data_IF_660910618961
#
_entry.id   IF_660910618961
#
_cell.length_a   1.000
_cell.length_b   1.000
_cell.length_c   1.000
_cell.angle_alpha   90.00
_cell.angle_beta   90.00
_cell.angle_gamma   90.00
#
_symmetry.space_group_name_H-M   'P 1'
#
loop_
_entity.id
_entity.type
_entity.pdbx_description
1 polymer ?
#
# COMPACT_ATOMS: atom_id res chain seq x y z
N UNK A 1 -5.84 4.29 10.99
CA UNK A 1 -6.89 3.42 10.26
C UNK A 1 -8.15 3.00 11.31
N UNK A 2 -8.64 3.25 10.88
CA UNK A 2 -10.34 1.98 12.08
C UNK A 2 -10.25 0.95 11.64
N UNK A 3 -9.89 0.19 12.61
CA UNK A 3 -10.44 -1.50 12.31
C UNK A 3 -11.66 -1.83 11.59
N UNK A 4 -12.05 -2.21 10.62
CA UNK A 4 -13.29 -2.32 10.26
C UNK A 4 -13.81 -3.58 10.84
N UNK A 5 -14.65 -2.84 11.63
CA UNK A 5 -16.06 -3.86 12.84
C UNK A 5 -16.78 -4.34 11.63
N UNK A 6 -16.29 -5.63 11.42
CA UNK A 6 -17.55 -6.87 11.11
C UNK A 6 -18.54 -7.12 10.25
N UNK A 7 -17.28 -6.69 8.63
CA UNK A 7 -17.98 -7.13 7.63
C UNK A 7 -17.43 -8.57 7.59
N UNK A 8 -18.68 -9.96 7.15
CA UNK A 8 -18.07 -11.35 7.18
C UNK A 8 -17.69 -11.01 5.94
N UNK A 9 -16.90 -11.69 5.32
CA UNK A 9 -16.65 -12.85 4.08
C UNK A 9 -15.11 -13.21 4.12
N UNK A 10 -15.02 -14.08 2.74
CA UNK A 10 -13.66 -14.67 2.32
C UNK A 10 -12.74 -14.31 3.13
N UNK A 11 -12.38 -13.10 3.29
CA UNK A 11 -11.05 -12.61 3.89
C UNK A 11 -11.15 -11.89 5.51
N UNK A 12 -12.53 -12.33 6.05
CA UNK A 12 -12.50 -11.65 7.56
C UNK A 12 -11.51 -12.40 8.48
N UNK A 13 -10.50 -11.53 9.32
CA UNK A 13 -9.69 -11.71 10.54
C UNK A 13 -7.96 -11.69 9.42
N UNK A 14 -7.86 -11.35 7.99
CA UNK A 14 -7.41 -11.02 6.96
C UNK A 14 -6.55 -9.92 7.15
N UNK A 15 -5.22 -9.85 7.82
CA UNK A 15 -4.61 -8.08 7.29
C UNK A 15 -3.89 -8.04 5.84
N UNK A 16 -4.42 -6.59 5.02
CA UNK A 16 -3.96 -6.60 3.52
C UNK A 16 -3.00 -5.53 3.78
N UNK A 17 -1.54 -5.42 3.37
CA UNK A 17 -1.44 -4.09 2.78
C UNK A 17 -1.74 -3.90 1.55
N UNK A 18 -1.71 -2.52 0.99
CA UNK A 18 -1.79 -1.44 0.05
C UNK A 18 -0.36 -1.32 -0.87
N UNK A 19 -0.29 -1.16 -2.00
CA UNK A 19 0.83 -1.16 -2.65
C UNK A 19 0.25 0.63 -2.97
N UNK A 20 1.50 1.62 -2.40
CA UNK A 20 0.86 3.01 -2.10
C UNK A 20 0.46 3.49 -3.29
N UNK A 21 0.64 3.24 -4.57
CA UNK A 21 0.16 3.78 -5.95
C UNK A 21 -1.51 3.56 -5.62
N UNK A 22 -2.07 2.93 -4.89
CA UNK A 22 -3.36 2.48 -4.98
C UNK A 22 -4.35 2.96 -4.07
N UNK A 23 -5.48 3.79 -4.26
CA UNK A 23 -6.03 4.98 -3.61
C UNK A 23 -6.52 4.19 -2.58
N UNK A 24 -6.07 4.43 -1.17
CA UNK A 24 -7.65 4.17 0.16
C UNK A 24 -8.27 5.49 0.54
N UNK A 25 -9.44 5.24 0.69
CA UNK A 25 -10.30 6.40 0.91
C UNK A 25 -9.52 7.46 1.94
N UNK A 26 -8.86 8.52 2.61
CA UNK A 26 -8.75 9.12 3.76
C UNK A 26 -7.50 8.57 4.09
N UNK A 27 -6.53 7.85 3.54
CA UNK A 27 -5.06 7.21 3.88
C UNK A 27 -4.37 8.46 2.78
N UNK A 28 -3.24 8.27 3.17
CA UNK A 28 -2.23 9.08 2.08
C UNK A 28 -1.71 7.58 1.16
N UNK A 29 -1.49 8.91 -0.16
CA UNK A 29 -1.32 7.39 -1.46
C UNK A 29 -0.45 8.35 -2.15
N UNK A 30 0.66 8.17 -2.03
CA UNK A 30 1.80 8.74 -2.45
C UNK A 30 2.70 8.48 -3.91
N UNK A 31 2.34 7.16 -3.79
CA UNK A 31 2.89 6.43 -5.23
C UNK A 31 4.52 6.09 -4.76
N UNK A 32 5.14 6.28 -3.85
CA UNK A 32 6.16 6.60 -3.28
C UNK A 32 7.09 8.10 -3.55
N UNK A 33 6.04 8.61 -4.12
CA UNK A 33 6.89 10.21 -3.85
C UNK A 33 6.85 11.24 -3.48
N UNK A 34 7.51 11.80 -3.13
CA UNK A 34 7.21 12.99 -2.33
C UNK A 34 6.03 14.24 -2.87
N UNK A 35 6.25 14.28 -4.03
CA UNK A 35 5.25 14.99 -4.80
C UNK A 35 3.62 14.96 -4.33
N UNK A 36 3.20 13.90 -3.96
CA UNK A 36 2.05 13.21 -3.62
C UNK A 36 2.19 12.72 -1.90
N UNK A 37 3.32 13.47 -1.15
CA UNK A 37 2.90 13.80 0.15
C UNK A 37 2.03 14.49 0.51
N UNK A 38 1.08 14.08 2.01
CA UNK A 38 -0.13 14.60 1.83
C UNK A 38 -1.37 14.29 1.09
N UNK A 39 -1.14 13.56 0.23
CA UNK A 39 -2.48 13.56 -0.70
C UNK A 39 -3.61 12.43 -0.18
N UNK A 40 -4.75 13.06 0.03
CA UNK A 40 -5.61 11.70 0.91
C UNK A 40 -6.48 11.49 -0.41
N UNK A 41 -6.85 10.23 -0.85
CA UNK A 41 -7.91 10.51 -2.06
C UNK A 41 -9.34 10.16 -1.29
N UNK A 42 -10.44 10.92 -1.95
CA UNK A 42 -11.53 10.68 -1.34
C UNK A 42 -12.54 9.43 -1.84
N UNK A 43 -11.90 8.56 -2.20
CA UNK A 43 -12.57 6.78 -2.99
C UNK A 43 -11.44 6.19 -2.50
N UNK A 44 -11.89 5.22 -2.27
CA UNK A 44 -11.34 3.23 -2.41
C UNK A 44 -10.56 3.10 -3.92
N UNK A 45 -10.03 3.10 -4.36
CA UNK A 45 -9.55 1.95 -5.85
C UNK A 45 -10.86 1.15 -5.42
N UNK A 46 -11.10 0.27 -6.85
CA UNK A 46 -12.05 -0.45 -6.76
C UNK A 46 -11.81 -2.01 -6.16
N UNK A 47 -10.45 -2.44 -6.13
CA UNK A 47 -9.52 -3.29 -5.45
C UNK A 47 -9.87 -3.36 -3.95
N UNK A 48 -9.58 -2.38 -3.61
CA UNK A 48 -9.77 -2.02 -2.38
C UNK A 48 -11.23 -2.10 -1.35
N UNK A 49 -11.88 -1.12 -2.44
CA UNK A 49 -13.21 -1.76 -1.73
C UNK A 49 -13.93 -3.02 -1.51
N UNK A 50 -13.18 -3.68 -2.98
CA UNK A 50 -13.67 -5.34 -3.19
C UNK A 50 -13.04 -6.11 -1.88
N UNK A 51 -11.66 -5.68 -1.43
CA UNK A 51 -11.57 -6.63 -0.31
C UNK A 51 -12.53 -5.93 1.11
N UNK A 52 -12.59 -5.00 0.96
CA UNK A 52 -12.96 -4.46 2.72
C UNK A 52 -14.47 -5.21 2.14
N UNK A 53 -15.22 -5.35 1.50
CA UNK A 53 -16.77 -6.01 1.25
C UNK A 53 -16.30 -7.41 1.22
N UNK A 54 -14.92 -8.29 1.32
CA UNK A 54 -14.53 -9.33 1.42
C UNK A 54 -14.68 -9.58 3.05
N UNK A 55 -14.31 -8.34 3.69
CA UNK A 55 -14.07 -8.59 5.23
C UNK A 55 -12.33 -8.17 5.40
N UNK A 56 -11.66 -8.26 4.95
CA UNK A 56 -9.99 -7.62 4.84
C UNK A 56 -9.92 -6.62 5.49
N UNK A 57 -9.02 -6.31 6.48
CA UNK A 57 -8.59 -5.39 7.26
C UNK A 57 -7.70 -4.34 7.07
N UNK A 58 -7.21 -3.20 5.65
CA UNK A 58 -6.28 -2.63 5.72
C UNK A 58 -5.51 -2.32 6.56
N UNK A 59 -4.29 -2.57 6.57
CA UNK A 59 -2.96 -2.25 8.09
C UNK A 59 -1.98 -1.00 7.70
N UNK A 60 -2.31 -1.04 6.06
CA UNK A 60 -1.29 0.27 5.82
C UNK A 60 -0.61 0.12 4.15
N UNK A 61 0.00 0.99 3.71
CA UNK A 61 0.69 1.48 2.43
C UNK A 61 1.86 0.64 2.33
N UNK A 62 2.59 -0.07 1.77
CA UNK A 62 3.72 -0.72 1.20
C UNK A 62 4.47 0.52 0.24
N UNK A 63 5.77 0.51 0.41
CA UNK A 63 6.93 1.40 -0.52
C UNK A 63 7.17 0.83 -1.96
N UNK A 64 7.41 1.30 -2.63
CA UNK A 64 7.51 1.38 -4.06
C UNK A 64 8.51 2.72 -5.13
N UNK A 65 8.93 3.01 -5.82
CA UNK A 65 9.84 3.14 -6.84
C UNK A 65 8.68 4.38 -7.35
N UNK A 66 9.11 5.70 -7.47
CA UNK A 66 8.22 6.87 -7.95
C UNK A 66 7.51 6.58 -8.58
N UNK A 67 6.09 6.40 -8.85
CA UNK A 67 4.83 6.53 -9.81
C UNK A 67 5.50 4.64 -10.37
N UNK A 68 5.84 4.10 -9.97
CA UNK A 68 6.46 2.84 -10.18
C UNK A 68 7.31 2.47 -11.27
N UNK A 69 8.38 3.51 -11.62
CA UNK A 69 9.15 3.56 -12.43
C UNK A 69 10.36 3.01 -11.30
N UNK A 70 10.43 1.65 -12.01
CA UNK A 70 11.84 1.45 -11.03
C UNK A 70 11.78 -0.10 -11.04
N UNK A 71 12.57 -1.74 -10.55
CA UNK A 71 12.53 -2.51 -11.34
C UNK A 71 13.22 -2.96 -9.23
N UNK A 72 14.06 -2.54 -8.96
CA UNK A 72 14.73 -2.01 -7.69
C UNK A 72 14.32 -2.14 -6.31
N UNK A 73 13.36 -0.91 -6.02
CA UNK A 73 12.61 -0.24 -4.93
C UNK A 73 13.70 0.83 -4.40
N UNK A 74 14.66 0.99 -5.31
CA UNK A 74 15.68 2.00 -5.48
C UNK A 74 15.61 3.38 -5.97
N UNK A 75 14.49 3.19 -6.16
CA UNK A 75 14.31 4.75 -6.73
C UNK A 75 13.01 5.34 -5.36
N UNK A 76 12.94 5.40 -4.68
CA UNK A 76 11.74 5.69 -3.50
C UNK A 76 11.80 7.03 -2.85
N UNK A 77 11.14 7.88 -3.59
CA UNK A 77 10.90 9.44 -2.83
C UNK A 77 11.00 9.28 -1.31
N UNK A 78 11.12 8.18 -0.61
CA UNK A 78 10.85 8.27 1.07
C UNK A 78 12.30 7.26 1.66
N UNK A 79 12.12 6.10 1.62
CA UNK A 79 13.53 4.86 2.43
C UNK A 79 13.44 3.87 1.07
N UNK A 80 14.32 3.15 1.28
CA UNK A 80 14.74 2.00 0.61
C UNK A 80 14.26 0.73 1.34
N UNK A 81 13.76 -0.07 0.82
CA UNK A 81 13.19 -0.86 1.66
C UNK A 81 14.52 -1.97 1.19
N UNK A 82 14.84 -3.02 2.76
CA UNK A 82 15.76 -3.73 2.52
C UNK A 82 14.98 -5.52 2.13
N UNK A 83 15.66 -5.94 1.69
CA UNK A 83 15.45 -7.10 1.46
C UNK A 83 15.09 -8.14 2.99
N UNK A 84 14.09 -8.89 3.43
CA UNK A 84 14.16 -9.75 4.71
C UNK A 84 14.75 -10.83 4.65
N UNK A 85 15.42 -11.47 3.20
CA UNK A 85 16.67 -12.36 3.33
C UNK A 85 17.86 -12.20 3.28
N UNK A 86 18.45 -10.82 2.40
CA UNK A 86 19.48 -10.58 2.60
C UNK A 86 19.38 -8.71 2.21
N UNK A 87 19.62 -8.12 3.72
CA UNK A 87 19.28 -7.12 3.27
C UNK A 87 20.79 -5.88 2.45
N UNK A 88 21.63 -6.66 1.96
CA UNK A 88 22.43 -6.08 1.24
C UNK A 88 22.24 -5.93 -0.01
N UNK A 89 21.01 -6.70 -0.02
CA UNK A 89 20.03 -6.55 -1.82
C UNK A 89 18.86 -5.74 -1.92
N UNK A 90 18.59 -6.12 -3.09
CA UNK A 90 17.17 -5.21 -2.96
C UNK A 90 16.16 -6.25 -2.82
N UNK A 91 14.98 -5.87 -3.06
CA UNK A 91 13.67 -6.25 -2.85
C UNK A 91 12.92 -6.42 -3.89
N UNK A 92 13.84 -6.23 -5.42
CA UNK A 92 12.98 -6.08 -6.70
C UNK A 92 11.93 -4.67 -6.53
N UNK A 93 11.50 -4.82 -7.73
CA UNK A 93 10.42 -3.07 -7.73
C UNK A 93 9.56 -3.39 -8.60
N UNK A 94 8.71 -2.32 -8.78
CA UNK A 94 7.55 -1.75 -7.99
C UNK A 94 6.14 -3.07 -7.87
#
# INVERSE_FOLDING_TARGET
MEPTKGRKGPLSGVYVSVKDCICVKGVQSAAGSRILEGYRPTFDATVVRKAKEAGASIIGKTNQDEFGFGTFSTNSGFEIPKNPHDPERSCGGS
#
